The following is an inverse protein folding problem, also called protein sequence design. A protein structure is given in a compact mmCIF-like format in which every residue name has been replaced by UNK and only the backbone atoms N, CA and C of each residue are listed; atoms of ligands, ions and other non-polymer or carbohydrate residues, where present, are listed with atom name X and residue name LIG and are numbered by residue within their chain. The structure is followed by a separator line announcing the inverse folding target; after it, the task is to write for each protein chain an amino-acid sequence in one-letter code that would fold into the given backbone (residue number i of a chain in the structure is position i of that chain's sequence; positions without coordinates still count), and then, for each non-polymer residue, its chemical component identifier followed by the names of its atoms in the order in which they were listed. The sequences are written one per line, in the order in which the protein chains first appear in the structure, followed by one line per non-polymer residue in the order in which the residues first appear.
data_IF_862388143181
#
_entry.id   IF_862388143181
#
_cell.length_a   1.000
_cell.length_b   1.000
_cell.length_c   1.000
_cell.angle_alpha   90.00
_cell.angle_beta   90.00
_cell.angle_gamma   90.00
#
_symmetry.space_group_name_H-M   'P 1'
#
loop_
_entity.id
_entity.type
_entity.pdbx_description
1 polymer ?
#
# COMPACT_ATOMS: atom_id res chain seq x y z
N UNK A 1 -40.21 4.95 -8.93
CA UNK A 1 -39.78 4.46 -9.66
C UNK A 1 -38.11 3.64 -9.17
N UNK A 2 -38.52 2.44 -9.34
CA UNK A 2 -37.41 1.88 -8.96
C UNK A 2 -35.69 2.13 -9.36
N UNK A 3 -34.93 2.57 -8.50
CA UNK A 3 -33.38 2.71 -8.74
C UNK A 3 -32.48 1.94 -8.56
N UNK A 4 -32.92 0.51 -8.40
CA UNK A 4 -31.84 -0.41 -8.17
C UNK A 4 -30.73 -0.48 -9.26
N UNK A 5 -30.99 0.06 -10.54
CA UNK A 5 -29.96 0.03 -11.80
C UNK A 5 -29.35 1.66 -11.50
N UNK A 6 -29.01 2.78 -10.91
CA UNK A 6 -28.20 3.27 -10.45
C UNK A 6 -27.09 2.83 -9.98
N UNK A 7 -25.68 3.49 -10.42
CA UNK A 7 -24.63 3.08 -10.14
C UNK A 7 -24.25 3.24 -8.86
N UNK A 8 -25.01 4.45 -8.14
CA UNK A 8 -24.75 4.33 -6.52
C UNK A 8 -25.12 2.84 -5.55
N UNK A 9 -25.78 2.26 -5.83
CA UNK A 9 -26.29 0.95 -5.57
C UNK A 9 -25.53 0.23 -6.05
N UNK A 10 -24.76 0.09 -7.15
CA UNK A 10 -23.93 -1.36 -7.86
C UNK A 10 -22.54 -0.51 -6.52
N UNK A 11 -22.12 0.53 -6.50
CA UNK A 11 -21.07 0.96 -5.77
C UNK A 11 -21.57 0.45 -4.66
N UNK A 12 -22.26 0.87 -3.73
CA UNK A 12 -22.94 0.49 -2.05
C UNK A 12 -22.62 -0.94 -2.22
N UNK A 13 -22.89 -1.94 -3.09
CA UNK A 13 -22.88 -3.35 -2.81
C UNK A 13 -21.45 -3.96 -3.18
N UNK A 14 -21.12 -3.11 -3.90
CA UNK A 14 -19.23 -3.67 -3.90
C UNK A 14 -18.18 -3.29 -2.67
N UNK A 15 -18.74 -1.81 -2.56
CA UNK A 15 -17.95 -2.03 -0.92
C UNK A 15 -18.37 -2.39 0.25
N UNK A 16 -20.25 -3.14 0.26
CA UNK A 16 -20.00 -3.96 1.36
C UNK A 16 -19.42 -5.08 1.12
N UNK A 17 -19.50 -5.51 -0.17
CA UNK A 17 -18.87 -7.19 -0.21
C UNK A 17 -17.53 -6.91 -0.05
N UNK A 18 -16.71 -6.23 -0.39
CA UNK A 18 -15.07 -6.04 0.27
C UNK A 18 -14.83 -5.69 1.24
N UNK A 19 -15.61 -5.15 1.87
CA UNK A 19 -15.56 -4.49 3.31
C UNK A 19 -15.44 -6.47 4.43
N UNK A 20 -16.41 -6.76 4.16
CA UNK A 20 -17.03 -7.78 4.29
C UNK A 20 -15.85 -9.29 4.31
N UNK A 21 -14.99 -9.35 3.14
CA UNK A 21 -13.72 -9.71 3.15
C UNK A 21 -12.80 -9.11 3.98
N UNK A 22 -12.64 -8.15 4.79
CA UNK A 22 -11.59 -7.35 5.33
C UNK A 22 -10.99 -6.31 4.47
N UNK A 23 -11.52 -5.72 3.72
CA UNK A 23 -10.96 -4.75 2.73
C UNK A 23 -11.38 -3.42 3.61
N UNK A 24 -10.33 -2.36 3.31
CA UNK A 24 -10.55 -1.23 3.90
C UNK A 24 -11.30 -0.22 3.28
N UNK A 25 -12.65 0.16 3.73
CA UNK A 25 -13.42 1.54 3.47
C UNK A 25 -12.27 3.05 3.28
N UNK A 26 -12.09 3.66 2.45
CA UNK A 26 -11.62 4.35 2.36
C UNK A 26 -11.82 5.71 1.68
N UNK A 27 -11.86 7.09 2.50
CA UNK A 27 -12.15 8.37 1.88
C UNK A 27 -11.57 8.84 0.82
N UNK A 28 -12.00 9.69 -0.70
CA UNK A 28 -11.39 10.07 -1.85
C UNK A 28 -10.43 11.00 -1.26
N UNK A 29 -11.18 12.03 -0.40
CA UNK A 29 -9.92 12.80 0.48
C UNK A 29 -8.95 12.31 0.71
N UNK A 30 -8.34 11.33 0.94
CA UNK A 30 -7.03 10.63 1.67
C UNK A 30 -6.42 10.18 0.58
N UNK A 31 -6.80 10.06 -0.80
CA UNK A 31 -6.17 9.57 -1.94
C UNK A 31 -5.49 10.92 -2.09
N UNK A 32 -4.01 10.52 -2.64
CA UNK A 32 -3.29 11.85 -3.13
C UNK A 32 -3.14 11.69 -4.68
N UNK A 33 -3.75 12.03 -5.72
CA UNK A 33 -4.15 12.61 -6.85
C UNK A 33 -2.82 12.83 -7.63
N UNK A 34 -1.82 13.25 -6.98
CA UNK A 34 -0.42 13.55 -7.64
C UNK A 34 0.32 12.61 -7.31
N UNK A 35 0.63 12.15 -6.44
CA UNK A 35 1.20 10.80 -6.52
C UNK A 35 0.84 9.99 -6.68
N UNK A 36 -0.60 9.90 -7.01
CA UNK A 36 -1.65 8.53 -7.55
C UNK A 36 -1.97 7.46 -6.49
N UNK A 37 -1.02 7.40 -5.21
CA UNK A 37 -1.34 6.82 -3.84
C UNK A 37 -2.29 6.89 -2.98
N UNK A 38 -2.74 6.39 -2.30
CA UNK A 38 -2.81 6.54 -0.80
C UNK A 38 -2.11 6.36 0.23
N UNK A 39 -1.31 7.29 0.82
CA UNK A 39 0.10 7.80 1.31
C UNK A 39 0.09 7.10 2.49
N UNK A 40 -1.29 6.67 3.39
CA UNK A 40 -1.16 6.34 4.44
C UNK A 40 -0.97 4.78 4.51
N UNK A 41 -1.83 4.09 3.54
CA UNK A 41 -1.81 2.55 3.55
C UNK A 41 -0.17 1.98 2.77
N UNK A 42 0.36 3.23 2.10
CA UNK A 42 1.96 2.46 1.68
C UNK A 42 2.98 2.75 2.82
N UNK A 43 3.15 3.88 3.72
CA UNK A 43 3.42 3.83 4.92
C UNK A 43 3.35 3.06 5.33
N UNK A 44 2.42 2.75 6.32
CA UNK A 44 1.78 1.67 6.93
C UNK A 44 2.24 0.65 6.72
N UNK A 45 1.98 0.08 5.56
CA UNK A 45 2.59 -0.97 5.15
C UNK A 45 4.06 -1.33 5.60
N UNK A 46 4.60 -0.20 5.20
CA UNK A 46 6.08 -0.65 5.34
C UNK A 46 6.52 -0.42 6.63
N UNK A 47 5.73 0.65 7.31
CA UNK A 47 5.71 0.59 9.40
C UNK A 47 5.61 -0.72 9.74
N UNK A 48 4.79 -1.52 9.17
CA UNK A 48 4.17 -2.94 9.83
C UNK A 48 5.14 -3.94 9.39
N UNK A 49 5.33 -4.11 8.08
CA UNK A 49 5.94 -5.32 7.45
C UNK A 49 7.61 -5.35 7.74
N UNK A 50 8.09 -4.23 7.86
CA UNK A 50 9.48 -3.82 7.68
C UNK A 50 10.19 -3.21 7.85
N UNK A 51 9.95 -2.96 9.83
CA UNK A 51 10.08 -1.79 10.71
C UNK A 51 11.35 -1.89 11.01
N UNK A 52 12.22 -2.52 10.89
CA UNK A 52 13.63 -2.26 10.80
C UNK A 52 14.11 -1.00 9.76
N UNK A 53 13.60 -1.12 8.72
CA UNK A 53 13.62 -0.21 7.14
C UNK A 53 13.57 1.28 7.61
N UNK A 54 11.98 0.68 8.23
CA UNK A 54 11.40 2.57 8.58
C UNK A 54 12.25 2.64 9.64
N UNK A 55 12.10 2.55 10.22
CA UNK A 55 13.56 2.85 11.81
C UNK A 55 14.82 3.28 11.18
N UNK A 56 15.26 2.82 10.12
CA UNK A 56 16.65 3.52 9.32
C UNK A 56 16.02 4.88 8.50
N UNK A 57 15.22 4.95 8.05
CA UNK A 57 14.72 5.59 7.14
C UNK A 57 14.27 6.82 7.91
N UNK A 58 13.80 6.72 9.06
CA UNK A 58 13.26 7.72 10.12
C UNK A 58 14.76 8.01 10.78
N UNK A 59 15.79 7.32 11.07
CA UNK A 59 16.93 7.69 11.57
C UNK A 59 17.93 8.81 10.94
N UNK A 60 17.46 8.41 9.32
CA UNK A 60 18.21 9.47 8.46
C UNK A 60 17.76 10.65 8.16
N UNK A 61 15.99 10.60 7.85
CA UNK A 61 15.33 11.55 7.52
C UNK A 61 14.54 12.43 8.19
N UNK A 62 14.35 12.11 9.96
CA UNK A 62 13.37 12.28 10.94
C UNK A 62 12.04 12.16 10.18
N UNK A 63 11.19 13.55 10.72
CA UNK A 63 10.03 13.67 10.17
C UNK A 63 9.44 13.90 8.73
N UNK A 64 10.84 13.29 8.04
CA UNK A 64 10.24 14.00 6.55
C UNK A 64 11.06 12.10 6.02
N UNK A 65 10.63 11.37 6.77
CA UNK A 65 10.97 9.88 5.83
C UNK A 65 9.90 9.69 4.93
N UNK A 66 8.66 9.81 5.47
CA UNK A 66 7.44 9.40 4.68
C UNK A 66 7.22 9.91 3.34
N UNK A 67 7.90 11.61 3.42
CA UNK A 67 7.43 11.95 2.03
C UNK A 67 8.87 11.41 1.22
N UNK A 68 10.29 11.45 1.64
CA UNK A 68 11.41 10.81 0.81
C UNK A 68 10.85 9.39 0.23
N UNK A 69 10.37 8.88 1.48
CA UNK A 69 9.60 7.07 0.65
C UNK A 69 8.49 7.08 -0.34
N UNK A 70 7.95 8.24 -0.65
CA UNK A 70 6.58 8.23 -1.25
C UNK A 70 7.31 9.12 -2.68
N UNK A 71 8.39 9.86 -2.59
CA UNK A 71 8.74 10.77 -3.64
C UNK A 71 9.58 9.31 -3.90
N UNK A 72 10.56 8.42 -3.72
CA UNK A 72 11.15 7.66 -3.76
C UNK A 72 10.36 6.43 -4.86
N UNK A 73 9.55 5.91 -4.14
CA UNK A 73 8.67 4.93 -4.57
C UNK A 73 7.86 5.91 -6.12
N UNK A 74 7.52 6.83 -5.90
CA UNK A 74 6.18 7.66 -7.24
C UNK A 74 7.90 7.27 -8.29
N UNK A 75 9.02 7.84 -8.38
CA UNK A 75 10.24 7.62 -8.81
C UNK A 75 10.42 6.25 -9.69
N UNK A 76 9.98 5.16 -8.83
CA UNK A 76 10.25 4.04 -9.32
C UNK A 76 8.92 3.74 -10.34
N UNK A 77 8.22 4.60 -10.03
CA UNK A 77 6.79 4.09 -10.52
C UNK A 77 7.06 4.79 -12.15
N UNK A 78 7.10 5.92 -12.16
CA UNK A 78 7.34 6.16 -13.53
C UNK A 78 8.48 6.39 -14.32
N UNK A 79 9.43 5.41 -13.15
CA UNK A 79 10.30 5.10 -14.19
C UNK A 79 10.33 4.18 -15.66
N UNK A 80 11.08 4.65 -16.52
CA UNK A 80 11.27 3.43 -17.62
C UNK A 80 11.55 1.92 -17.57
N UNK A 81 12.47 1.99 -16.72
CA UNK A 81 12.70 0.49 -16.45
C UNK A 81 12.07 0.40 -15.07
N UNK A 82 11.17 0.64 -14.74
CA UNK A 82 10.17 0.63 -13.32
C UNK A 82 8.87 0.07 -13.60
N UNK A 83 7.84 1.26 -12.69
CA UNK A 83 6.61 0.74 -13.41
C UNK A 83 5.96 0.10 -11.83
N UNK A 84 4.90 -0.37 -11.94
CA UNK A 84 4.11 -0.61 -11.05
C UNK A 84 4.14 -1.97 -10.34
N UNK A 85 4.05 -3.05 -11.59
CA UNK A 85 4.69 -4.51 -11.50
C UNK A 85 6.18 -4.89 -10.98
N UNK A 86 7.07 -4.01 -11.57
CA UNK A 86 8.21 -3.61 -10.64
C UNK A 86 8.62 -3.69 -9.37
N UNK A 87 7.69 -2.84 -8.88
CA UNK A 87 7.45 -2.15 -7.66
C UNK A 87 7.02 -3.19 -6.64
N UNK A 88 6.09 -4.19 -7.39
CA UNK A 88 5.55 -4.78 -6.47
C UNK A 88 6.47 -6.50 -6.16
N UNK A 89 7.27 -6.71 -7.24
CA UNK A 89 7.79 -8.07 -7.86
C UNK A 89 9.55 -7.89 -6.91
N UNK A 90 9.89 -6.11 -7.12
CA UNK A 90 11.42 -6.61 -6.73
C UNK A 90 11.50 -5.24 -5.71
N UNK A 91 10.63 -4.73 -5.31
CA UNK A 91 10.68 -3.56 -4.47
C UNK A 91 11.42 -1.90 -4.51
N UNK A 92 11.39 -1.67 -3.58
CA UNK A 92 12.39 -0.31 -4.31
C UNK A 92 13.26 -0.04 -3.12
N UNK A 93 14.57 0.61 -3.73
CA UNK A 93 15.84 0.58 -3.15
C UNK A 93 15.89 2.18 -2.73
N UNK A 94 15.92 2.20 -1.05
CA UNK A 94 16.28 3.51 -0.82
C UNK A 94 17.49 3.44 -0.11
N UNK A 95 18.61 4.44 -0.28
CA UNK A 95 19.91 4.71 0.61
C UNK A 95 19.87 4.99 1.86
N UNK A 96 20.40 4.33 2.55
CA UNK A 96 20.09 4.32 4.14
C UNK A 96 19.60 3.03 4.69
N UNK A 97 18.10 2.70 4.11
CA UNK A 97 16.99 1.81 4.66
C UNK A 97 17.38 0.65 3.56
N UNK A 98 18.22 0.16 2.48
CA UNK A 98 17.87 -1.17 1.95
C UNK A 98 16.62 -1.10 1.15
N UNK A 99 16.60 -2.55 0.74
CA UNK A 99 15.12 -2.94 -0.04
C UNK A 99 14.25 -2.70 0.62
N UNK A 100 13.26 -1.92 0.49
CA UNK A 100 11.20 -2.28 0.73
C UNK A 100 10.55 -3.05 0.06
N UNK A 101 10.25 -4.62 0.07
CA UNK A 101 9.42 -4.53 -0.79
C UNK A 101 7.72 -4.03 -0.42
N UNK A 102 6.81 -4.35 -1.42
CA UNK A 102 5.76 -3.50 -1.82
C UNK A 102 4.49 -4.51 -1.56
N UNK A 103 4.35 -5.57 -1.14
CA UNK A 103 3.91 -6.81 -1.03
C UNK A 103 4.66 -7.80 -0.70
N UNK A 104 3.63 -8.51 0.49
CA UNK A 104 3.92 -10.00 0.80
C UNK A 104 3.13 -11.08 0.31
N UNK A 105 3.85 -11.93 -0.20
CA UNK A 105 2.84 -13.45 -0.57
C UNK A 105 2.73 -14.11 0.41
N UNK A 106 1.56 -14.49 -0.04
CA UNK A 106 1.15 -16.15 1.38
C UNK A 106 2.03 -16.97 1.21
N UNK A 107 2.52 -17.32 2.49
CA UNK A 107 3.69 -18.52 2.37
C UNK A 107 3.04 -19.53 2.79
N UNK A 108 3.49 -20.67 2.13
CA UNK A 108 2.90 -22.48 1.68
C UNK A 108 2.94 -22.38 3.48
N UNK A 109 3.26 -22.55 4.42
CA UNK A 109 2.92 -23.07 5.44
C UNK A 109 3.02 -21.63 6.52
N UNK A 110 2.39 -22.38 7.76
CA UNK A 110 2.66 -21.36 9.13
C UNK A 110 3.99 -21.43 9.46
N UNK A 111 5.31 -22.03 9.29
CA UNK A 111 6.52 -22.26 10.37
C UNK A 111 7.35 -21.09 10.28
N UNK A 112 6.87 -20.01 9.38
CA UNK A 112 7.68 -18.54 8.88
C UNK A 112 6.56 -17.99 9.48
N UNK A 113 6.88 -17.43 11.02
CA UNK A 113 6.02 -16.22 11.18
C UNK A 113 6.40 -14.80 10.51
N UNK A 114 7.16 -14.29 10.61
CA UNK A 114 7.70 -13.38 9.80
C UNK A 114 6.52 -13.19 8.56
N UNK A 115 7.04 -14.40 7.81
CA UNK A 115 6.50 -13.66 6.37
C UNK A 115 4.64 -14.25 6.60
N UNK A 116 4.17 -14.75 7.39
CA UNK A 116 2.89 -14.64 7.74
C UNK A 116 2.36 -13.18 8.38
N UNK A 117 2.68 -12.53 9.15
CA UNK A 117 2.84 -11.50 9.62
C UNK A 117 3.12 -10.62 8.17
N UNK A 118 4.07 -10.44 7.84
CA UNK A 118 3.85 -9.45 6.39
C UNK A 118 3.02 -9.98 5.54
N UNK A 119 2.88 -10.98 5.56
CA UNK A 119 1.38 -11.42 4.52
C UNK A 119 0.27 -11.18 5.27
N UNK A 120 -0.33 -11.20 6.12
CA UNK A 120 -1.54 -10.33 6.99
C UNK A 120 -1.29 -8.82 7.22
N UNK A 121 0.01 -8.20 7.11
CA UNK A 121 0.01 -6.99 6.73
C UNK A 121 -0.34 -5.78 5.92
N UNK A 122 -0.34 -6.72 4.61
CA UNK A 122 -0.96 -6.70 3.55
C UNK A 122 -2.10 -5.49 3.39
N UNK A 123 -2.49 -4.43 2.27
CA UNK A 123 -3.60 -3.47 2.83
C UNK A 123 -4.14 -3.33 1.48
N UNK A 124 -5.42 -3.92 1.79
CA UNK A 124 -6.36 -4.06 0.42
C UNK A 124 -7.50 -3.00 0.63
N UNK A 125 -7.47 -1.60 0.16
CA UNK A 125 -8.72 -0.48 0.60
C UNK A 125 -9.52 -0.30 -1.34
N UNK A 126 -10.54 -0.18 -0.68
CA UNK A 126 -11.46 0.58 -1.64
C UNK A 126 -12.09 1.77 -1.22
N UNK A 127 -11.99 2.69 -2.66
CA UNK A 127 -12.39 3.98 -2.05
C UNK A 127 -13.17 4.36 -3.00
N UNK A 128 -14.43 4.89 -2.95
CA UNK A 128 -15.63 5.75 -4.05
C UNK A 128 -15.28 6.60 -4.82
N UNK A 129 -15.31 6.80 -5.53
CA UNK A 129 -15.44 8.00 -6.77
C UNK A 129 -15.74 9.63 -6.26
#
# INVERSE_FOLDING_TARGET
MSQVHHEVNLEAHIVEQLTKQGWQEGEAAKYDRASALYPEDVIGWVKASQPEAWEKLERSHGADAGNVFIKRLVKKLQARDGGTLKALRDGINIAGAGRIMMSAEKPEDARNETALAQYQANRLRVVRQ
#
